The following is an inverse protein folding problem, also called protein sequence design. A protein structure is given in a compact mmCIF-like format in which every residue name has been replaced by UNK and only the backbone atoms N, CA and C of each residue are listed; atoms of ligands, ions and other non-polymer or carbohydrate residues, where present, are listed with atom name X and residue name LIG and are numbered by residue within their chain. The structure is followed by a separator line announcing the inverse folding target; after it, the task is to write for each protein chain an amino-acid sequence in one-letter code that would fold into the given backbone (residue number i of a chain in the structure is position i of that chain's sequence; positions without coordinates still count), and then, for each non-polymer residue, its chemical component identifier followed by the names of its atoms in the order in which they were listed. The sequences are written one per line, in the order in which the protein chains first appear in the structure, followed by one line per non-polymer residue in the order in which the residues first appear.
data_IF_056627438819
#
_entry.id   IF_056627438819
#
_cell.length_a   1.000
_cell.length_b   1.000
_cell.length_c   1.000
_cell.angle_alpha   90.00
_cell.angle_beta   90.00
_cell.angle_gamma   90.00
#
_symmetry.space_group_name_H-M   'P 1'
#
loop_
_entity.id
_entity.type
_entity.pdbx_description
1 polymer ?
#
# COMPACT_ATOMS: atom_id res chain seq x y z
N UNK A 1 2.31 3.45 11.27
CA UNK A 1 1.74 1.77 11.22
C UNK A 1 2.26 1.14 12.60
N UNK A 2 1.94 0.80 13.59
CA UNK A 2 2.16 0.28 14.54
C UNK A 2 3.16 1.44 14.91
N UNK A 3 4.41 1.20 15.35
CA UNK A 3 5.33 1.96 16.32
C UNK A 3 6.22 2.82 14.71
N UNK A 4 6.08 2.34 13.82
CA UNK A 4 7.10 3.08 12.56
C UNK A 4 6.20 3.67 12.08
N UNK A 5 7.15 4.87 11.54
CA UNK A 5 6.07 6.35 10.80
C UNK A 5 7.45 6.36 9.65
N UNK A 6 6.59 6.42 8.46
CA UNK A 6 7.39 6.42 6.86
C UNK A 6 6.66 7.22 5.75
N UNK A 7 7.49 7.79 5.19
CA UNK A 7 7.14 8.82 4.37
C UNK A 7 7.07 8.14 3.03
N UNK A 8 5.86 8.37 2.01
CA UNK A 8 5.82 7.70 1.20
C UNK A 8 5.29 8.91 0.38
N UNK A 9 5.97 8.90 -1.27
CA UNK A 9 5.85 10.26 -2.30
C UNK A 9 4.89 9.75 -2.88
N UNK A 10 3.78 10.57 -3.35
CA UNK A 10 2.82 10.44 -4.56
C UNK A 10 3.48 10.65 -6.21
N UNK A 11 3.26 9.54 -6.55
CA UNK A 11 3.11 9.10 -8.15
C UNK A 11 2.13 10.08 -9.16
N UNK A 12 2.33 11.14 -8.52
CA UNK A 12 1.41 11.98 -9.56
C UNK A 12 1.16 12.29 -11.15
N UNK A 13 2.46 11.88 -11.77
CA UNK A 13 2.20 11.94 -13.39
C UNK A 13 1.89 10.81 -13.50
N UNK A 14 2.24 10.17 -12.85
CA UNK A 14 1.87 8.19 -13.12
C UNK A 14 0.65 7.49 -12.96
N UNK A 15 0.21 8.39 -12.08
CA UNK A 15 -1.38 7.81 -11.15
C UNK A 15 -2.02 9.14 -10.93
N UNK A 16 -2.28 10.23 -11.36
CA UNK A 16 -2.80 11.27 -11.41
C UNK A 16 -4.43 11.10 -10.55
N UNK A 17 -5.33 10.37 -10.96
CA UNK A 17 -6.39 10.08 -10.85
C UNK A 17 -6.84 9.59 -9.28
N UNK A 18 -5.62 8.53 -9.23
CA UNK A 18 -5.78 7.69 -7.95
C UNK A 18 -5.03 8.46 -7.33
N UNK A 19 -4.00 9.06 -7.53
CA UNK A 19 -3.52 10.37 -6.22
C UNK A 19 -4.03 11.02 -5.89
N UNK A 20 -5.26 11.68 -6.64
CA UNK A 20 -6.38 12.51 -6.53
C UNK A 20 -7.52 12.11 -5.60
N UNK A 21 -7.69 10.65 -5.60
CA UNK A 21 -8.83 10.41 -4.94
C UNK A 21 -8.19 9.99 -3.60
N UNK A 22 -7.24 9.39 -3.07
CA UNK A 22 -6.31 8.93 -2.28
C UNK A 22 -6.45 10.55 -1.18
N UNK A 23 -5.77 10.90 -1.89
CA UNK A 23 -5.23 12.50 -1.52
C UNK A 23 -6.68 13.66 -0.69
N UNK A 24 -7.50 13.30 -1.61
CA UNK A 24 -9.08 13.62 -0.83
C UNK A 24 -9.46 13.24 0.02
N UNK A 25 -9.13 11.73 0.25
CA UNK A 25 -9.87 10.55 0.92
C UNK A 25 -9.01 10.47 2.35
N UNK A 26 -8.11 11.07 2.37
CA UNK A 26 -6.91 11.28 3.78
C UNK A 26 -7.92 11.69 4.94
N UNK A 27 -7.66 11.10 6.07
CA UNK A 27 -6.57 10.07 6.69
C UNK A 27 -7.49 8.47 6.23
N UNK A 28 -6.98 7.45 5.90
CA UNK A 28 -6.90 6.20 5.54
C UNK A 28 -6.67 5.06 6.88
N UNK A 29 -7.18 4.73 7.34
CA UNK A 29 -6.59 3.50 8.23
C UNK A 29 -7.24 2.42 8.76
N UNK A 30 -6.95 1.13 9.07
CA UNK A 30 -7.33 -0.10 9.20
C UNK A 30 -6.46 -0.98 9.73
N UNK A 31 -7.00 -2.42 9.94
CA UNK A 31 -5.75 -3.43 10.40
C UNK A 31 -5.39 -3.78 9.44
N UNK A 32 -3.90 -4.22 9.57
CA UNK A 32 -3.18 -4.74 8.63
C UNK A 32 -3.58 -6.13 8.23
N UNK A 33 -3.35 -6.68 7.40
CA UNK A 33 -3.59 -7.99 6.95
C UNK A 33 -2.43 -8.63 6.03
N UNK A 34 -1.60 -9.33 6.30
CA UNK A 34 -0.84 -10.18 5.06
C UNK A 34 -1.35 -10.82 4.25
N UNK A 35 -0.95 -10.76 2.90
CA UNK A 35 -0.78 -11.88 2.18
C UNK A 35 -0.27 -12.48 2.49
N UNK A 36 -0.76 -14.10 1.64
CA UNK A 36 -0.25 -15.48 2.33
C UNK A 36 0.40 -16.13 0.92
N UNK A 37 0.04 -15.13 -0.42
CA UNK A 37 0.50 -16.17 -1.63
C UNK A 37 1.52 -15.21 -1.90
N UNK A 38 1.44 -13.39 -2.09
CA UNK A 38 2.57 -12.56 -2.99
C UNK A 38 3.77 -12.68 -2.11
N UNK A 39 3.46 -12.81 -0.63
CA UNK A 39 4.77 -13.00 0.14
C UNK A 39 4.92 -11.79 0.82
N UNK A 40 5.94 -10.95 0.71
CA UNK A 40 6.43 -9.43 1.34
C UNK A 40 5.00 -8.26 1.36
N UNK A 41 3.76 -8.64 1.14
CA UNK A 41 3.16 -7.96 1.28
C UNK A 41 1.90 -7.81 2.03
N UNK A 42 1.71 -6.34 2.71
CA UNK A 42 0.69 -6.31 3.93
C UNK A 42 -0.85 -5.39 3.25
N UNK A 43 -1.75 -5.18 3.49
CA UNK A 43 -2.60 -4.80 3.01
C UNK A 43 -3.63 -4.22 3.87
N UNK A 44 -4.68 -3.09 3.71
CA UNK A 44 -5.97 -2.82 4.58
C UNK A 44 -7.08 -2.42 4.06
N UNK A 45 -8.18 -2.50 4.16
CA UNK A 45 -9.11 -2.34 3.42
C UNK A 45 -9.24 -0.83 3.54
N UNK A 46 -10.16 -0.21 2.37
CA UNK A 46 -10.54 1.17 2.55
C UNK A 46 -11.86 1.46 1.61
N UNK A 47 -12.80 2.44 1.80
CA UNK A 47 -13.75 2.80 1.18
C UNK A 47 -13.76 3.34 -0.23
N UNK A 48 -12.98 2.75 -0.94
CA UNK A 48 -12.47 3.68 -2.00
C UNK A 48 -12.71 2.83 -3.54
N UNK A 49 -13.47 3.02 -4.36
CA UNK A 49 -13.49 2.28 -5.96
C UNK A 49 -13.24 3.57 -7.08
N UNK A 50 -12.34 3.04 -7.57
CA UNK A 50 -12.10 3.60 -8.98
C UNK A 50 -12.10 2.37 -10.46
N UNK A 51 -12.72 2.95 -11.45
CA UNK A 51 -12.98 2.00 -12.30
C UNK A 51 -11.56 1.72 -12.99
N UNK A 52 -11.04 2.57 -13.61
CA UNK A 52 -9.37 2.48 -14.02
C UNK A 52 -8.37 2.22 -13.59
N UNK A 53 -7.73 1.34 -14.14
CA UNK A 53 -6.08 1.66 -13.47
C UNK A 53 -5.38 2.43 -13.83
N UNK A 54 -4.02 2.49 -12.90
CA UNK A 54 -3.56 3.69 -13.81
C UNK A 54 -1.85 2.71 -13.42
N UNK A 55 -1.05 4.01 -13.88
CA UNK A 55 0.37 3.16 -13.84
C UNK A 55 -0.28 1.39 -13.59
N UNK A 56 -0.31 0.65 -14.19
CA UNK A 56 -0.70 -0.86 -13.59
C UNK A 56 0.78 -1.73 -13.34
N UNK A 57 0.83 -2.35 -12.13
CA UNK A 57 2.16 -2.83 -12.26
C UNK A 57 1.38 -4.56 -11.28
N UNK A 58 2.38 -5.23 -11.64
CA UNK A 58 2.35 -7.01 -11.50
C UNK A 58 3.79 -7.09 -10.49
N UNK A 59 4.79 -6.47 -11.41
CA UNK A 59 6.00 -6.89 -10.60
C UNK A 59 6.24 -6.24 -9.83
N UNK A 60 6.53 -5.93 -8.53
CA UNK A 60 6.49 -5.29 -7.34
C UNK A 60 7.75 -5.20 -6.33
N UNK A 61 8.45 -3.86 -6.10
CA UNK A 61 9.49 -3.87 -5.75
C UNK A 61 9.06 -3.29 -4.29
N UNK A 62 10.29 -3.13 -3.27
CA UNK A 62 10.24 -2.91 -2.02
C UNK A 62 9.58 -1.70 -1.70
N UNK A 63 8.69 -1.34 -1.08
CA UNK A 63 8.56 0.44 -0.77
C UNK A 63 6.97 0.62 -1.59
N UNK A 64 7.03 0.30 -2.53
CA UNK A 64 5.44 0.40 -3.38
C UNK A 64 4.09 0.15 -2.52
N UNK A 65 3.52 1.44 -3.07
CA UNK A 65 2.52 1.91 -2.24
C UNK A 65 1.47 1.35 -3.42
N UNK A 66 0.15 0.50 -3.42
CA UNK A 66 -0.59 0.16 -4.20
C UNK A 66 -2.32 0.31 -3.99
N UNK A 67 -2.84 0.10 -5.09
CA UNK A 67 -4.29 0.15 -4.89
C UNK A 67 -5.25 -0.58 -5.74
N UNK A 68 -6.08 -1.70 -4.84
CA UNK A 68 -6.54 -2.68 -5.92
C UNK A 68 -8.03 -2.17 -5.67
N UNK A 69 -8.10 -1.91 -7.17
CA UNK A 69 -9.17 -0.85 -7.53
C UNK A 69 -10.72 -2.30 -7.24
N UNK A 70 -10.32 -3.08 -7.29
CA UNK A 70 -11.58 -4.02 -7.44
C UNK A 70 -11.97 -4.45 -6.04
N UNK A 71 -10.88 -4.05 -5.06
CA UNK A 71 -10.90 -5.18 -3.86
C UNK A 71 -10.98 -4.16 -2.82
N UNK A 72 -10.85 -2.74 -2.93
CA UNK A 72 -10.94 -1.69 -2.19
C UNK A 72 -9.37 -1.85 -1.71
N UNK A 73 -8.82 -2.49 -1.63
CA UNK A 73 -7.40 -2.53 -0.80
C UNK A 73 -6.43 -1.79 -0.93
N UNK A 74 -5.76 -1.28 -0.13
CA UNK A 74 -3.79 -0.75 0.11
C UNK A 74 -3.09 -1.63 -0.01
N UNK A 75 -2.73 -2.43 -1.16
CA UNK A 75 -1.50 -3.04 -0.99
C UNK A 75 -0.39 -2.58 -0.54
N UNK A 76 0.91 -2.88 0.22
CA UNK A 76 1.93 -2.37 0.12
C UNK A 76 3.18 -3.19 0.50
N UNK A 77 3.44 -3.30 -0.49
CA UNK A 77 5.29 -4.57 -0.68
C UNK A 77 6.64 -3.89 -0.15
N UNK A 78 6.83 -4.90 0.64
CA UNK A 78 8.00 -4.77 1.91
C UNK A 78 9.17 -5.10 1.46
N UNK A 79 8.93 -5.88 0.55
CA UNK A 79 10.06 -6.37 -0.70
C UNK A 79 10.01 -6.91 -2.16
N UNK A 80 10.41 -7.28 -2.85
CA UNK A 80 10.70 -7.96 -4.42
C UNK A 80 9.77 -9.07 -4.90
N UNK A 81 8.76 -8.90 -5.12
CA UNK A 81 7.80 -10.37 -5.62
C UNK A 81 6.73 -10.04 -7.07
N UNK A 82 6.26 -11.04 -7.53
CA UNK A 82 5.21 -11.08 -8.23
C UNK A 82 3.99 -10.59 -7.98
N UNK A 83 2.86 -10.11 -7.92
CA UNK A 83 1.53 -10.47 -7.31
C UNK A 83 0.69 -11.22 -8.08
N UNK A 84 -0.55 -11.13 -7.71
CA UNK A 84 -1.41 -12.08 -8.46
C UNK A 84 -2.48 -11.68 -9.24
N UNK A 85 -2.26 -9.84 -9.25
CA UNK A 85 -2.83 -9.55 -10.06
C UNK A 85 -2.03 -8.09 -10.46
N UNK A 86 -2.68 -7.58 -11.14
CA UNK A 86 -2.61 -5.63 -11.79
C UNK A 86 -2.99 -5.08 -10.99
N UNK A 87 -2.24 -4.27 -10.31
CA UNK A 87 -2.74 -3.00 -8.98
C UNK A 87 -2.20 -1.45 -9.64
N UNK A 88 -3.33 -0.48 -9.54
CA UNK A 88 -2.04 0.61 -9.56
C UNK A 88 -1.31 0.89 -8.45
N UNK A 89 -0.07 1.28 -9.14
CA UNK A 89 1.20 2.03 -8.77
C UNK A 89 0.65 3.22 -7.86
N UNK A 90 0.78 3.89 -7.27
CA UNK A 90 0.43 5.39 -6.88
C UNK A 90 1.42 6.45 -6.54
N UNK A 91 2.16 5.10 -5.22
CA UNK A 91 2.88 6.08 -4.09
C UNK A 91 4.23 4.96 -3.73
N UNK A 92 5.35 5.29 -3.72
CA UNK A 92 6.84 4.64 -3.05
C UNK A 92 6.91 5.26 -1.42
N UNK A 93 7.67 4.48 -0.37
CA UNK A 93 7.91 4.87 0.48
C UNK A 93 9.40 5.46 0.13
N UNK A 94 9.64 6.37 0.65
CA UNK A 94 10.98 7.10 0.65
C UNK A 94 11.79 7.43 1.66
N UNK A 95 11.19 7.25 3.11
CA UNK A 95 11.58 7.10 4.39
C UNK A 95 11.33 6.44 5.22
N UNK A 96 12.21 5.70 5.65
CA UNK A 96 12.11 4.41 6.90
C UNK A 96 11.30 3.20 6.29
N UNK A 97 11.67 2.94 5.21
CA UNK A 97 11.34 1.27 5.02
C UNK A 97 11.86 0.37 5.73
N UNK A 98 12.79 0.64 6.30
CA UNK A 98 13.04 -0.42 7.30
C UNK A 98 12.16 -1.03 8.33
N UNK A 99 11.50 0.37 8.61
CA UNK A 99 10.57 0.69 9.81
C UNK A 99 9.46 -0.53 9.51
N UNK A 100 9.02 -0.17 8.08
CA UNK A 100 7.79 -0.58 7.48
C UNK A 100 7.97 -2.15 7.09
N UNK A 101 9.17 -2.93 6.92
CA UNK A 101 9.53 -4.29 6.44
C UNK A 101 9.03 -4.89 8.39
N UNK A 102 9.85 -4.05 8.79
CA UNK A 102 9.81 -5.07 10.62
C UNK A 102 8.57 -4.96 10.94
N UNK A 103 7.79 -3.97 10.56
CA UNK A 103 6.17 -4.07 10.86
C UNK A 103 5.40 -5.35 9.75
N UNK A 104 5.35 -5.00 8.53
CA UNK A 104 5.30 -6.51 7.81
C UNK A 104 5.64 -7.48 8.15
N UNK A 105 6.58 -7.34 8.75
CA UNK A 105 7.07 -9.07 9.44
C UNK A 105 5.93 -9.35 10.21
N UNK A 106 6.25 -8.68 10.97
CA UNK A 106 5.05 -9.15 12.43
C UNK A 106 3.23 -9.18 12.47
N UNK A 107 3.48 -8.67 11.08
CA UNK A 107 1.77 -9.08 10.77
C UNK A 107 1.99 -10.41 9.80
N UNK A 108 2.99 -11.15 9.60
CA UNK A 108 3.02 -12.55 9.09
C UNK A 108 2.23 -13.60 10.31
N UNK A 109 2.96 -13.38 11.86
CA UNK A 109 2.49 -13.59 12.83
C UNK A 109 1.16 -13.24 13.64
N UNK A 110 1.35 -12.11 13.59
CA UNK A 110 0.17 -11.50 14.39
C UNK A 110 -0.10 -10.37 13.57
N UNK A 111 -1.68 -10.60 12.78
CA UNK A 111 -2.50 -9.55 12.04
C UNK A 111 -3.25 -8.54 13.20
N UNK A 112 -3.50 -7.24 12.23
CA UNK A 112 -4.36 -6.14 12.81
C UNK A 112 -3.74 -5.07 13.29
N UNK A 113 -2.32 -4.78 12.65
CA UNK A 113 -0.95 -3.76 13.50
C UNK A 113 -2.18 -2.96 12.44
N UNK A 114 -2.34 -1.92 13.61
CA UNK A 114 -3.00 -0.66 12.57
C UNK A 114 -1.81 0.12 11.64
N UNK A 115 -2.68 0.24 10.52
CA UNK A 115 -2.12 1.31 9.54
C UNK A 115 -3.15 2.52 9.33
N UNK A 116 -1.99 3.72 9.07
CA UNK A 116 -2.58 5.02 9.08
C UNK A 116 -1.95 5.50 7.64
N UNK A 117 -2.16 6.17 6.61
CA UNK A 117 -1.85 7.16 6.17
C UNK A 117 -2.67 8.03 6.12
N UNK A 118 -2.26 9.63 6.05
CA UNK A 118 -2.45 10.71 5.99
C UNK A 118 -1.21 11.87 5.76
N UNK A 119 -2.00 12.87 4.92
CA UNK A 119 -0.80 14.30 4.34
C UNK A 119 0.15 14.50 5.62
N UNK A 120 1.19 14.61 4.95
CA UNK A 120 2.56 14.61 6.07
C UNK A 120 2.44 16.04 5.97
#
# INVERSE_FOLDING_TARGET
MGKEKAIACLLENEAPKTCNLIWNSLPLEGPAIHAKIAGPEFWFMVPLFQDELENPTKEQDAGNVCFWNTRQTIPIFYGKTKGIGLVTLWAKITENLEGIKREGRKIWIKEGIWVRIEKG
#
